data_IF_701768292836
#
_entry.id   IF_701768292836
#
_cell.length_a   1.000
_cell.length_b   1.000
_cell.length_c   1.000
_cell.angle_alpha   90.00
_cell.angle_beta   90.00
_cell.angle_gamma   90.00
#
_symmetry.space_group_name_H-M   'P 1'
#
loop_
_entity.id
_entity.type
_entity.pdbx_description
1 polymer ?
#
# COMPACT_ATOMS: atom_id res chain seq x y z
N UNK A 1 -32.19 55.41 -45.88
CA UNK A 1 -32.57 54.63 -45.37
C UNK A 1 -31.81 53.25 -44.69
N UNK A 2 -30.43 52.93 -44.88
CA UNK A 2 -29.98 51.75 -44.41
C UNK A 2 -29.24 52.14 -43.53
N UNK A 3 -28.72 53.38 -42.80
CA UNK A 3 -27.60 53.65 -41.47
C UNK A 3 -28.99 53.69 -40.55
N UNK A 4 -30.27 53.84 -40.55
CA UNK A 4 -30.38 53.76 -39.08
C UNK A 4 -30.53 52.30 -38.64
N UNK A 5 -31.15 51.80 -39.85
CA UNK A 5 -31.58 49.89 -39.80
C UNK A 5 -30.13 49.60 -39.15
N UNK A 6 -29.13 49.73 -39.92
CA UNK A 6 -28.12 48.67 -39.59
C UNK A 6 -27.82 48.88 -37.92
N UNK A 7 -27.67 50.85 -37.47
CA UNK A 7 -27.51 51.50 -36.33
C UNK A 7 -28.18 50.65 -35.32
N UNK A 8 -29.74 50.38 -35.49
CA UNK A 8 -30.65 49.39 -34.34
C UNK A 8 -30.54 47.99 -34.42
N UNK A 9 -29.67 47.13 -35.81
CA UNK A 9 -29.58 46.00 -35.91
C UNK A 9 -27.87 45.65 -34.52
N UNK A 10 -27.21 46.60 -34.26
CA UNK A 10 -26.04 46.79 -34.10
C UNK A 10 -26.25 46.84 -32.69
N UNK A 11 -27.02 47.74 -32.22
CA UNK A 11 -27.98 48.27 -31.08
C UNK A 11 -28.61 47.14 -30.60
N UNK A 12 -29.30 46.29 -30.87
CA UNK A 12 -29.87 44.92 -30.74
C UNK A 12 -29.30 44.14 -30.66
N UNK A 13 -27.78 43.77 -31.43
CA UNK A 13 -27.18 42.54 -30.91
C UNK A 13 -26.61 43.08 -29.64
N UNK A 14 -26.15 44.14 -29.65
CA UNK A 14 -25.29 44.37 -27.85
C UNK A 14 -26.21 44.62 -27.07
N UNK A 15 -27.57 44.76 -27.07
CA UNK A 15 -28.70 44.97 -25.69
C UNK A 15 -28.93 43.27 -25.76
N UNK A 16 -28.58 42.27 -26.68
CA UNK A 16 -29.25 40.53 -26.58
C UNK A 16 -27.57 40.28 -25.93
N UNK A 17 -26.18 40.57 -26.09
CA UNK A 17 -25.20 40.23 -24.91
C UNK A 17 -25.26 40.61 -23.94
N UNK A 18 -25.97 41.87 -23.72
CA UNK A 18 -25.56 42.34 -21.96
C UNK A 18 -26.57 41.58 -21.45
N UNK A 19 -27.78 40.58 -21.78
CA UNK A 19 -28.65 40.09 -21.45
C UNK A 19 -28.82 38.81 -21.12
N UNK A 20 -27.28 38.39 -21.52
CA UNK A 20 -26.82 37.02 -21.30
C UNK A 20 -26.07 36.77 -19.73
N UNK A 21 -26.85 36.17 -18.44
CA UNK A 21 -25.86 36.67 -17.43
C UNK A 21 -24.45 35.97 -17.19
N UNK A 22 -23.72 36.61 -17.20
CA UNK A 22 -22.28 36.52 -16.82
C UNK A 22 -21.69 35.07 -16.46
N UNK A 23 -21.95 33.83 -17.33
CA UNK A 23 -21.19 32.53 -16.55
C UNK A 23 -19.72 32.72 -17.25
N UNK A 24 -19.18 33.86 -16.12
CA UNK A 24 -17.77 33.65 -15.96
C UNK A 24 -16.95 31.94 -16.10
N UNK A 25 -16.20 31.58 -16.55
CA UNK A 25 -15.23 30.60 -16.47
C UNK A 25 -14.91 30.61 -15.50
N UNK A 26 -15.40 29.63 -14.39
CA UNK A 26 -14.90 29.59 -12.80
C UNK A 26 -13.53 28.07 -12.80
N UNK A 27 -12.47 28.30 -12.74
CA UNK A 27 -11.42 28.04 -12.23
C UNK A 27 -11.64 27.79 -10.92
N UNK A 28 -12.16 26.41 -10.25
CA UNK A 28 -12.93 26.67 -8.96
C UNK A 28 -12.31 25.12 -8.74
N UNK A 29 -12.89 24.97 -7.62
CA UNK A 29 -12.93 23.53 -6.72
C UNK A 29 -13.87 23.29 -5.98
N UNK A 30 -15.16 24.17 -6.34
CA UNK A 30 -16.30 24.39 -5.73
C UNK A 30 -16.70 25.21 -4.75
N UNK A 31 -17.64 25.76 -4.20
CA UNK A 31 -17.86 26.92 -3.04
C UNK A 31 -17.35 26.12 -2.04
N UNK A 32 -15.98 26.68 -1.91
CA UNK A 32 -14.92 26.65 -0.65
C UNK A 32 -14.08 25.70 -0.89
N UNK A 33 -12.77 25.49 0.38
CA UNK A 33 -11.98 24.67 0.28
C UNK A 33 -12.30 23.28 0.01
N UNK A 34 -12.13 23.12 -0.97
CA UNK A 34 -12.30 21.48 -1.53
C UNK A 34 -11.76 20.21 -0.43
N UNK A 35 -12.02 19.34 -0.50
CA UNK A 35 -11.30 17.76 -0.27
C UNK A 35 -11.33 17.22 -1.42
N UNK A 36 -9.94 16.95 -1.70
CA UNK A 36 -9.36 15.71 -2.02
C UNK A 36 -9.09 14.90 -1.77
N UNK A 37 -9.08 13.17 -2.26
CA UNK A 37 -8.83 11.74 -1.94
C UNK A 37 -7.53 11.00 -2.59
N UNK A 38 -7.05 10.25 -2.53
CA UNK A 38 -5.80 9.09 -3.03
C UNK A 38 -5.96 8.32 -2.19
N UNK A 39 -6.24 7.08 -2.71
CA UNK A 39 -5.85 5.83 -1.61
C UNK A 39 -5.25 4.85 -2.49
N UNK A 40 -4.27 4.31 -2.01
CA UNK A 40 -3.29 3.20 -1.97
C UNK A 40 -3.55 1.55 -1.79
N UNK A 41 -5.11 1.73 -1.60
CA UNK A 41 -6.01 0.77 -1.22
C UNK A 41 -5.17 -0.06 0.27
N UNK A 42 -5.79 -1.20 -0.27
CA UNK A 42 -4.75 -2.23 0.86
C UNK A 42 -3.88 -3.47 0.60
N UNK A 43 -2.28 -3.44 1.28
CA UNK A 43 -1.31 -4.07 0.87
C UNK A 43 -1.00 -4.89 1.75
N UNK A 44 0.03 -5.72 1.46
CA UNK A 44 0.45 -6.47 2.63
C UNK A 44 1.60 -5.68 2.84
N UNK A 45 2.18 -5.44 3.86
CA UNK A 45 3.69 -5.31 4.51
C UNK A 45 4.81 -5.59 3.23
N UNK A 46 4.80 -6.60 2.85
CA UNK A 46 5.83 -6.70 1.84
C UNK A 46 5.77 -6.75 0.30
N UNK A 47 4.38 -6.72 0.23
CA UNK A 47 3.94 -5.84 -1.40
C UNK A 47 4.62 -4.44 -1.17
N UNK A 48 3.84 -3.80 -0.13
CA UNK A 48 4.74 -2.40 -0.12
C UNK A 48 6.46 -2.37 -0.24
N UNK A 49 6.82 -3.30 0.37
CA UNK A 49 8.54 -3.60 0.16
C UNK A 49 8.76 -3.70 -0.77
N UNK A 50 8.03 -4.77 -1.72
CA UNK A 50 9.06 -5.11 -3.02
C UNK A 50 8.56 -4.33 -4.07
N UNK A 51 7.08 -3.55 -3.75
CA UNK A 51 7.12 -2.69 -5.35
C UNK A 51 6.14 -1.30 -4.56
N UNK A 52 6.71 -0.52 -5.15
CA UNK A 52 6.19 0.65 -5.38
C UNK A 52 4.75 0.73 -6.19
N UNK A 53 4.02 1.19 -5.16
CA UNK A 53 2.20 1.70 -5.88
C UNK A 53 2.32 3.34 -6.24
N UNK A 54 1.62 3.50 -7.63
CA UNK A 54 1.16 4.31 -8.40
C UNK A 54 -0.36 4.22 -8.36
N UNK A 55 -0.50 5.92 -8.10
CA UNK A 55 -2.27 5.79 -7.73
C UNK A 55 -2.47 7.45 -8.49
N UNK A 56 -3.61 7.90 -8.72
CA UNK A 56 -3.94 8.79 -9.15
C UNK A 56 -4.97 9.66 -8.02
N UNK A 57 -4.50 11.02 -7.85
CA UNK A 57 -5.34 11.59 -6.79
C UNK A 57 -6.65 12.51 -7.52
N UNK A 58 -7.62 12.25 -6.68
CA UNK A 58 -8.93 13.30 -7.02
C UNK A 58 -8.94 14.82 -6.88
N UNK A 59 -8.26 15.64 -6.95
CA UNK A 59 -7.88 17.19 -6.09
C UNK A 59 -9.37 17.71 -6.51
N UNK A 60 -10.26 17.45 -6.86
CA UNK A 60 -11.47 18.41 -7.09
C UNK A 60 -11.29 19.55 -8.08
N UNK A 61 -10.15 19.74 -8.30
CA UNK A 61 -10.03 21.52 -8.70
C UNK A 61 -9.87 21.34 -10.60
N UNK A 62 -11.37 22.21 -10.89
CA UNK A 62 -11.48 22.11 -12.12
C UNK A 62 -11.49 23.66 -12.60
N UNK A 63 -11.47 23.62 -13.96
CA UNK A 63 -12.05 25.15 -14.80
C UNK A 63 -13.57 24.42 -15.55
N UNK A 64 -14.96 25.75 -15.11
CA UNK A 64 -15.72 25.16 -16.09
C UNK A 64 -15.46 25.90 -17.50
N UNK A 65 -16.30 25.30 -18.38
CA UNK A 65 -16.38 25.70 -19.80
C UNK A 65 -17.21 26.76 -20.21
N UNK A 66 -17.64 27.33 -19.33
CA UNK A 66 -18.60 27.97 -20.02
C UNK A 66 -18.89 29.37 -20.84
N UNK A 67 -17.53 29.66 -20.52
CA UNK A 67 -16.92 30.92 -21.89
C UNK A 67 -15.90 30.53 -22.29
N UNK A 68 -14.78 29.67 -22.67
CA UNK A 68 -13.58 29.62 -23.43
C UNK A 68 -13.54 29.55 -24.62
N UNK A 69 -13.68 31.05 -25.14
CA UNK A 69 -13.84 30.88 -27.12
C UNK A 69 -12.58 31.08 -27.37
N UNK A 70 -11.80 30.71 -27.25
CA UNK A 70 -9.98 31.19 -27.37
C UNK A 70 -9.56 30.41 -27.99
N UNK A 71 -8.87 30.61 -29.31
CA UNK A 71 -7.84 30.10 -30.20
C UNK A 71 -6.56 30.31 -30.07
N UNK A 72 -6.11 31.28 -28.91
CA UNK A 72 -4.45 32.02 -29.70
C UNK A 72 -4.51 32.87 -28.03
N UNK A 73 -4.48 32.17 -27.41
CA UNK A 73 -4.44 33.08 -25.61
C UNK A 73 -3.58 31.74 -24.59
N UNK A 74 -2.43 32.47 -23.74
CA UNK A 74 -1.33 31.35 -23.09
C UNK A 74 -2.44 31.74 -21.87
N UNK A 75 -2.54 30.36 -21.49
CA UNK A 75 -3.50 29.98 -20.51
C UNK A 75 -2.25 29.23 -19.30
N UNK A 76 -2.40 29.79 -18.08
CA UNK A 76 -1.49 29.01 -16.54
C UNK A 76 -2.23 28.67 -16.07
N UNK A 77 -2.21 27.56 -14.89
CA UNK A 77 -2.44 26.84 -14.30
C UNK A 77 -1.24 26.22 -12.98
N UNK A 78 -1.33 27.08 -12.03
CA UNK A 78 0.21 26.94 -10.87
C UNK A 78 -0.90 25.95 -9.87
N UNK A 79 0.02 24.70 -9.46
CA UNK A 79 -0.30 23.85 -8.03
C UNK A 79 1.23 24.70 -7.35
N UNK A 80 0.71 24.25 -6.06
CA UNK A 80 1.80 24.65 -5.00
C UNK A 80 0.95 23.60 -3.86
N UNK A 81 2.37 22.76 -3.66
CA UNK A 81 2.09 21.66 -2.50
C UNK A 81 2.46 22.52 -1.32
N UNK A 82 1.74 23.23 -0.85
CA UNK A 82 2.13 24.15 0.69
C UNK A 82 2.81 23.85 1.73
N UNK A 83 1.90 22.16 2.36
CA UNK A 83 2.59 21.91 3.56
C UNK A 83 2.06 20.41 3.63
N UNK A 84 2.00 19.77 4.30
CA UNK A 84 1.94 17.90 4.81
C UNK A 84 1.67 17.98 6.26
N UNK A 85 1.00 17.41 6.97
CA UNK A 85 0.71 17.52 8.42
C UNK A 85 2.17 16.15 8.68
N UNK A 86 3.00 15.34 7.80
CA UNK A 86 3.47 14.22 8.04
C UNK A 86 4.97 14.71 7.79
N UNK A 87 5.26 15.51 6.77
CA UNK A 87 6.23 15.96 6.12
C UNK A 87 7.91 16.02 6.54
N UNK A 88 8.86 15.12 6.08
CA UNK A 88 10.27 15.57 6.44
C UNK A 88 10.85 16.20 5.51
N UNK A 89 11.36 17.43 5.94
CA UNK A 89 11.95 18.19 5.28
C UNK A 89 10.64 18.27 3.45
N UNK A 90 11.24 18.38 2.60
CA UNK A 90 10.28 18.43 1.35
C UNK A 90 9.59 17.15 0.87
N UNK A 91 10.13 16.00 1.89
CA UNK A 91 9.13 14.72 1.27
C UNK A 91 8.23 14.23 2.12
N UNK A 92 6.51 14.31 1.46
CA UNK A 92 5.19 14.07 2.22
C UNK A 92 5.34 12.31 2.92
N UNK A 93 4.73 11.97 3.59
CA UNK A 93 5.19 10.55 4.06
C UNK A 93 3.76 10.67 4.66
N UNK A 94 3.07 9.00 4.67
CA UNK A 94 1.71 8.90 5.56
C UNK A 94 2.41 8.16 6.81
N UNK A 95 1.64 8.30 7.65
CA UNK A 95 1.85 8.14 9.16
C UNK A 95 0.79 7.01 9.51
N UNK A 96 1.32 6.16 10.71
CA UNK A 96 0.18 5.62 11.48
C UNK A 96 0.76 5.87 12.93
N UNK A 97 -0.02 5.89 13.95
CA UNK A 97 0.27 6.08 15.25
C UNK A 97 0.74 4.77 15.73
N UNK A 98 1.48 4.81 17.02
CA UNK A 98 2.08 3.67 18.04
C UNK A 98 0.17 2.95 18.57
N UNK A 99 0.61 1.43 18.55
CA UNK A 99 -0.96 0.74 18.87
C UNK A 99 -0.15 -0.23 19.77
N UNK A 100 -0.41 -0.44 21.08
CA UNK A 100 0.21 -1.54 22.08
C UNK A 100 1.64 -1.94 21.61
N UNK A 101 2.12 -2.95 21.28
CA UNK A 101 3.11 -3.56 20.83
C UNK A 101 4.26 -2.44 19.47
N UNK A 102 2.93 -2.50 18.66
CA UNK A 102 3.34 -1.85 17.64
C UNK A 102 4.22 -0.39 17.58
N UNK A 103 5.14 -0.04 16.99
CA UNK A 103 5.21 1.56 16.88
C UNK A 103 4.89 2.02 15.89
N UNK A 104 4.85 3.57 16.25
CA UNK A 104 4.34 4.86 15.05
C UNK A 104 5.32 4.17 13.70
N UNK A 105 5.00 4.70 13.07
CA UNK A 105 5.49 4.20 11.47
C UNK A 105 5.38 5.27 10.02
N UNK A 106 6.19 5.23 9.53
CA UNK A 106 5.89 6.24 8.46
C UNK A 106 6.26 5.53 7.00
N UNK A 107 5.27 5.57 5.87
CA UNK A 107 5.97 5.61 4.43
C UNK A 107 5.71 6.86 3.66
N UNK A 108 6.81 7.44 2.87
CA UNK A 108 7.28 7.79 2.24
C UNK A 108 6.72 8.12 0.96
N UNK A 109 5.90 9.18 0.09
CA UNK A 109 6.03 8.90 -1.06
C UNK A 109 5.90 10.50 -2.15
N UNK A 110 6.09 10.38 -3.34
CA UNK A 110 5.93 11.03 -4.03
C UNK A 110 4.83 11.90 -4.88
N UNK A 111 4.68 12.98 -4.75
CA UNK A 111 3.90 13.68 -5.11
C UNK A 111 4.20 13.95 -6.90
N UNK A 112 3.48 13.27 -7.51
CA UNK A 112 4.02 14.05 -9.38
C UNK A 112 2.94 14.13 -10.13
N UNK A 113 3.80 15.17 -11.31
CA UNK A 113 2.81 16.09 -12.29
C UNK A 113 2.43 14.87 -12.99
N UNK A 114 3.12 14.28 -13.22
CA UNK A 114 2.63 13.19 -14.42
C UNK A 114 2.40 11.48 -13.84
N UNK A 115 1.44 10.93 -15.01
CA UNK A 115 1.31 9.58 -14.78
C UNK A 115 2.64 8.44 -14.81
N UNK A 116 4.24 9.00 -15.09
CA UNK A 116 5.03 8.29 -14.82
C UNK A 116 5.65 8.33 -13.73
N UNK A 117 5.33 9.04 -13.08
CA UNK A 117 5.86 10.03 -11.58
C UNK A 117 7.56 11.06 -12.11
N UNK A 118 7.30 11.46 -13.59
CA UNK A 118 8.81 11.89 -13.96
C UNK A 118 9.11 13.27 -13.87
N UNK A 119 8.19 13.96 -12.99
CA UNK A 119 8.16 15.08 -12.36
C UNK A 119 7.63 14.91 -11.51
N UNK A 120 8.62 14.98 -10.06
CA UNK A 120 7.94 15.17 -8.91
C UNK A 120 7.61 16.74 -8.25
N UNK A 121 6.51 17.02 -7.76
CA UNK A 121 6.02 18.00 -6.86
C UNK A 121 6.54 17.96 -5.65
N UNK A 122 7.69 18.36 -5.32
CA UNK A 122 7.92 18.42 -3.42
C UNK A 122 7.28 19.43 -3.09
N UNK A 123 7.39 18.99 -1.37
CA UNK A 123 6.43 20.07 -0.65
C UNK A 123 7.03 20.92 -0.43
N UNK A 124 6.92 22.52 -0.82
CA UNK A 124 7.15 24.14 -0.80
C UNK A 124 7.14 23.98 -2.33
N UNK A 125 7.43 23.49 -3.24
CA UNK A 125 7.80 23.49 -4.68
C UNK A 125 6.06 23.56 -5.23
N UNK A 126 6.08 24.25 -6.69
CA UNK A 126 5.26 24.94 -7.47
C UNK A 126 5.69 24.31 -9.10
N UNK A 127 4.34 23.92 -9.12
CA UNK A 127 4.18 23.61 -11.10
C UNK A 127 3.22 24.51 -11.80
N UNK A 128 3.67 24.87 -12.93
CA UNK A 128 2.59 25.57 -14.13
C UNK A 128 2.93 24.78 -15.10
N UNK A 129 1.84 24.15 -15.71
CA UNK A 129 0.82 24.06 -16.56
C UNK A 129 0.89 24.86 -17.67
N UNK A 130 1.12 25.40 -18.70
CA UNK A 130 1.08 26.11 -20.08
C UNK A 130 0.39 25.71 -21.40
N UNK A 131 -0.87 26.37 -21.15
CA UNK A 131 -1.63 25.67 -22.52
C UNK A 131 -1.59 26.64 -23.60
N UNK A 132 -1.73 27.11 -25.02
CA UNK A 132 -2.01 28.19 -25.85
C UNK A 132 -3.44 27.94 -26.21
N UNK A 133 -4.15 26.44 -26.07
CA UNK A 133 -5.22 26.17 -26.84
C UNK A 133 -6.24 25.30 -26.06
N UNK A 134 -7.36 25.79 -26.70
CA UNK A 134 -8.61 26.08 -25.38
C UNK A 134 -8.85 24.05 -25.25
N UNK A 135 -8.25 23.36 -26.31
CA UNK A 135 -7.99 21.98 -26.34
C UNK A 135 -7.23 21.22 -25.33
N UNK A 136 -6.01 22.09 -25.30
CA UNK A 136 -4.88 21.25 -24.54
C UNK A 136 -5.40 21.78 -23.11
N UNK A 137 -5.71 22.98 -22.96
CA UNK A 137 -6.22 23.59 -21.43
C UNK A 137 -7.55 22.64 -20.77
N UNK A 138 -8.43 21.87 -22.01
CA UNK A 138 -9.51 21.11 -21.47
C UNK A 138 -8.85 19.71 -21.08
N UNK A 139 -7.76 19.22 -22.31
CA UNK A 139 -7.22 17.96 -21.68
C UNK A 139 -6.15 17.92 -20.66
N UNK A 140 -5.89 18.60 -19.64
CA UNK A 140 -5.41 19.27 -18.21
C UNK A 140 -6.73 18.49 -17.68
N UNK A 141 -7.83 18.39 -17.62
CA UNK A 141 -8.37 17.99 -16.53
C UNK A 141 -9.35 16.48 -16.98
N UNK A 142 -8.30 15.83 -17.18
CA UNK A 142 -8.13 14.12 -17.35
C UNK A 142 -8.30 13.12 -16.09
N UNK A 143 -8.18 13.82 -14.71
CA UNK A 143 -8.33 13.24 -13.81
C UNK A 143 -9.73 12.74 -13.37
N UNK A 144 -9.75 11.93 -12.30
CA UNK A 144 -11.04 11.55 -11.98
C UNK A 144 -12.24 12.51 -11.69
N UNK A 145 -13.24 12.10 -11.51
CA UNK A 145 -14.48 13.47 -11.87
C UNK A 145 -13.92 14.64 -12.87
N UNK A 146 -13.35 14.52 -13.72
CA UNK A 146 -12.97 15.47 -14.76
C UNK A 146 -12.00 16.44 -13.76
N UNK A 147 -11.15 16.33 -12.72
CA UNK A 147 -10.82 17.18 -12.13
C UNK A 147 -9.31 17.21 -12.70
N UNK A 148 -8.08 18.06 -12.45
CA UNK A 148 -6.78 18.27 -12.76
C UNK A 148 -6.58 16.91 -11.82
N UNK A 149 -6.26 16.04 -12.27
CA UNK A 149 -4.77 15.01 -11.83
C UNK A 149 -3.94 15.51 -11.52
N UNK A 150 -3.58 14.69 -10.37
CA UNK A 150 -1.90 14.66 -9.76
C UNK A 150 -1.81 12.78 -9.51
N UNK A 151 -0.35 12.34 -9.23
CA UNK A 151 -0.07 11.11 -8.99
C UNK A 151 0.61 10.93 -7.76
N UNK A 152 0.52 9.77 -7.35
CA UNK A 152 1.22 9.51 -5.52
C UNK A 152 1.70 8.17 -6.00
N UNK A 153 3.03 8.47 -5.64
CA UNK A 153 4.10 7.26 -5.79
C UNK A 153 4.79 6.49 -4.20
N UNK A 154 4.19 5.86 -4.02
CA UNK A 154 5.10 5.19 -2.73
C UNK A 154 6.82 4.75 -2.59
N UNK A 155 7.59 5.15 -1.55
CA UNK A 155 8.67 4.50 -1.61
C UNK A 155 8.44 3.03 -1.13
N UNK A 156 9.59 2.37 -1.45
CA UNK A 156 9.73 1.07 -0.80
C UNK A 156 10.25 0.89 0.58
N UNK A 157 9.48 0.62 1.42
CA UNK A 157 9.29 0.61 2.73
C UNK A 157 9.16 -0.98 3.14
N UNK A 158 9.69 -1.39 4.60
CA UNK A 158 9.03 -2.44 5.04
C UNK A 158 7.92 -2.18 6.83
N UNK A 159 7.29 -1.93 6.93
CA UNK A 159 6.52 -1.03 8.28
C UNK A 159 5.26 -2.18 8.49
N UNK A 160 4.82 -1.64 9.88
CA UNK A 160 4.09 -2.99 10.65
C UNK A 160 2.70 -2.60 10.03
N UNK A 161 1.88 -3.25 10.27
CA UNK A 161 0.26 -3.21 9.83
C UNK A 161 -0.70 -2.35 10.68
N UNK A 162 -1.84 -1.53 9.57
CA UNK A 162 -2.09 -0.47 10.08
C UNK A 162 -2.48 0.24 9.39
N UNK A 163 -3.05 1.37 9.85
CA UNK A 163 -3.78 2.53 8.99
C UNK A 163 -3.10 3.74 8.61
N UNK A 164 -2.54 3.72 7.37
CA UNK A 164 -1.33 5.31 7.35
C UNK A 164 -2.07 6.27 6.69
N UNK A 165 -2.13 7.66 6.82
CA UNK A 165 -2.59 8.73 6.35
C UNK A 165 -2.05 10.12 6.53
N UNK A 166 -2.09 10.72 5.06
CA UNK A 166 -1.49 11.94 5.84
C UNK A 166 -2.74 12.85 4.95
N UNK A 167 -2.14 14.40 5.03
CA UNK A 167 -3.28 15.46 4.63
C UNK A 167 -1.99 16.68 4.61
N UNK A 168 -2.36 16.41 2.46
CA UNK A 168 -1.74 17.24 1.69
C UNK A 168 -2.42 18.64 1.60
N UNK A 169 -2.16 19.76 1.52
CA UNK A 169 -2.48 21.37 1.49
C UNK A 169 -1.95 21.65 0.09
N UNK A 170 -2.60 22.04 -1.30
CA UNK A 170 -2.55 22.04 -2.24
C UNK A 170 -2.84 23.61 -2.44
N UNK A 171 -1.73 24.57 -2.80
CA UNK A 171 -2.83 26.26 -3.85
C UNK A 171 -2.75 26.43 -4.70
N UNK A 172 -3.95 26.18 -5.48
CA UNK A 172 -4.35 26.56 -7.07
C UNK A 172 -3.93 28.10 -7.04
N UNK A 173 -3.56 28.40 -8.10
CA UNK A 173 -3.45 29.86 -8.80
C UNK A 173 -4.05 29.97 -10.35
N UNK A 174 -4.42 30.13 -10.79
CA UNK A 174 -4.87 30.51 -12.50
C UNK A 174 -4.89 31.44 -13.32
N UNK A 175 -4.35 31.38 -14.55
CA UNK A 175 -4.37 32.93 -15.00
C UNK A 175 -5.14 32.39 -16.11
N UNK A 176 -6.20 32.51 -16.61
CA UNK A 176 -6.66 32.10 -17.60
C UNK A 176 -7.32 32.70 -18.99
N UNK A 177 -7.21 32.52 -20.10
CA UNK A 177 -8.24 33.82 -20.91
C UNK A 177 -10.09 33.29 -21.13
N UNK A 178 -10.88 34.15 -20.66
CA UNK A 178 -12.23 33.67 -20.76
C UNK A 178 -13.05 34.43 -21.91
N UNK A 179 -12.40 35.67 -22.55
CA UNK A 179 -12.97 36.46 -23.57
C UNK A 179 -11.85 36.59 -24.70
N UNK A 180 -11.96 35.60 -25.61
CA UNK A 180 -10.68 36.53 -26.50
C UNK A 180 -11.88 36.93 -27.79
N UNK A 181 -11.06 37.83 -28.25
CA UNK A 181 -11.50 38.92 -29.80
C UNK A 181 -10.67 39.57 -30.20
N UNK A 182 -10.57 38.81 -31.89
CA UNK A 182 -9.92 39.15 -32.30
C UNK A 182 -8.26 39.56 -31.93
N UNK A 183 -7.61 38.23 -31.14
CA UNK A 183 -6.27 38.59 -30.65
C UNK A 183 -6.07 39.46 -29.03
N UNK A 184 -7.12 39.79 -28.55
CA UNK A 184 -7.43 40.12 -26.92
C UNK A 184 -7.78 39.54 -26.16
N UNK A 185 -7.23 39.22 -25.38
CA UNK A 185 -7.86 38.55 -24.15
C UNK A 185 -7.89 38.94 -22.73
N UNK A 186 -9.46 38.90 -22.16
CA UNK A 186 -9.61 39.61 -20.88
C UNK A 186 -9.13 37.86 -20.11
N UNK A 187 -8.37 37.96 -19.23
CA UNK A 187 -8.21 36.88 -18.47
C UNK A 187 -8.38 37.36 -16.69
N UNK A 188 -8.68 36.11 -16.24
CA UNK A 188 -9.04 35.75 -14.61
C UNK A 188 -8.07 35.11 -14.20
N UNK A 189 -7.86 36.11 -12.76
CA UNK A 189 -6.52 35.18 -11.82
C UNK A 189 -7.84 34.91 -10.83
N UNK A 190 -7.29 33.54 -10.28
CA UNK A 190 -8.03 32.65 -9.56
C UNK A 190 -7.02 32.27 -8.71
N UNK A 191 -7.27 32.40 -7.00
CA UNK A 191 -7.19 31.29 -6.18
C UNK A 191 -7.39 29.96 -5.54
N UNK A 192 -7.26 29.14 -5.17
CA UNK A 192 -7.84 27.90 -4.77
C UNK A 192 -7.15 26.88 -3.97
N UNK A 193 -8.08 26.28 -2.82
CA UNK A 193 -7.37 25.61 -2.01
C UNK A 193 -7.71 24.29 -2.27
N UNK A 194 -6.99 23.13 -1.97
CA UNK A 194 -7.46 21.50 -1.86
C UNK A 194 -7.16 21.12 -0.60
N UNK A 195 -7.58 20.61 0.27
CA UNK A 195 -7.19 19.40 1.17
C UNK A 195 -7.35 18.00 1.43
N UNK A 196 -6.31 17.39 0.60
CA UNK A 196 -5.81 16.13 0.07
C UNK A 196 -5.96 15.05 0.92
N UNK A 197 -6.50 14.49 1.29
CA UNK A 197 -6.55 13.65 2.33
C UNK A 197 -5.56 12.23 1.51
N UNK A 198 -4.84 11.46 2.24
CA UNK A 198 -3.97 10.48 1.11
C UNK A 198 -4.46 9.26 2.54
N UNK A 199 -4.85 8.12 2.17
CA UNK A 199 -4.60 6.70 2.69
C UNK A 199 -3.85 5.34 2.34
N UNK A 200 -3.57 4.85 3.07
CA UNK A 200 -3.09 3.66 2.61
C UNK A 200 -3.38 2.51 3.52
N UNK A 201 -3.74 1.45 3.80
CA UNK A 201 -3.87 0.33 4.73
C UNK A 201 -2.95 -0.98 4.42
N UNK A 202 -2.50 -1.00 5.53
CA UNK A 202 -1.13 -2.45 5.69
C UNK A 202 -1.89 -3.35 6.21
N UNK A 203 -1.40 -4.97 5.57
CA UNK A 203 -1.57 -5.72 6.59
C UNK A 203 -1.07 -6.37 6.77
N UNK A 204 -0.75 -7.73 8.01
CA UNK A 204 0.15 -8.62 8.10
C UNK A 204 0.33 -9.56 7.18
N UNK A 205 1.56 -10.26 7.14
CA UNK A 205 1.50 -11.25 6.61
C UNK A 205 2.66 -12.12 7.02
N UNK A 206 2.57 -12.99 6.79
CA UNK A 206 3.75 -14.49 6.94
C UNK A 206 4.11 -15.31 5.88
N UNK A 207 5.40 -15.54 5.58
CA UNK A 207 5.92 -16.73 4.68
C UNK A 207 6.94 -17.64 5.38
N UNK A 208 6.24 -19.20 5.50
CA UNK A 208 7.24 -20.33 5.77
C UNK A 208 8.47 -20.18 4.53
N UNK A 209 9.45 -19.49 4.95
CA UNK A 209 10.68 -19.94 4.14
C UNK A 209 11.40 -21.30 3.96
N UNK A 210 11.28 -21.31 5.11
CA UNK A 210 12.04 -23.19 4.87
C UNK A 210 11.36 -24.47 6.14
N UNK A 211 11.12 -25.25 5.43
CA UNK A 211 10.57 -26.45 6.84
C UNK A 211 11.87 -27.31 6.12
N UNK A 212 12.92 -27.81 6.56
CA UNK A 212 14.00 -28.75 6.28
C UNK A 212 13.29 -30.37 6.72
N UNK A 213 13.49 -31.37 6.15
CA UNK A 213 13.46 -32.70 6.76
C UNK A 213 14.21 -32.76 8.03
N UNK A 214 13.95 -33.67 9.15
CA UNK A 214 14.48 -33.88 9.90
C UNK A 214 15.13 -35.49 10.02
N UNK A 215 16.15 -35.87 10.29
CA UNK A 215 16.91 -37.42 10.31
C UNK A 215 17.14 -37.48 11.63
N UNK A 216 16.45 -38.89 12.12
CA UNK A 216 16.86 -38.79 13.44
C UNK A 216 18.79 -40.26 13.20
N UNK A 217 18.90 -41.00 12.09
CA UNK A 217 20.28 -41.63 11.27
C UNK A 217 19.36 -42.96 12.17
N UNK A 218 20.27 -44.02 11.88
CA UNK A 218 19.67 -45.15 12.23
C UNK A 218 20.21 -45.86 13.89
N UNK A 219 19.44 -46.83 14.24
CA UNK A 219 20.03 -47.45 15.35
C UNK A 219 19.05 -48.84 15.87
N UNK A 220 19.76 -49.99 16.30
CA UNK A 220 19.09 -51.13 16.63
C UNK A 220 18.40 -51.12 17.40
N UNK A 221 17.93 -50.24 18.12
CA UNK A 221 17.46 -49.90 19.06
C UNK A 221 16.29 -48.64 19.62
N UNK A 222 16.05 -48.02 19.86
CA UNK A 222 14.66 -46.82 20.19
C UNK A 222 15.65 -46.52 21.67
N UNK A 223 16.27 -47.39 22.42
CA UNK A 223 16.60 -47.23 23.49
C UNK A 223 18.36 -46.13 22.98
N UNK A 224 18.85 -46.60 21.97
CA UNK A 224 20.28 -46.42 21.35
C UNK A 224 20.37 -44.83 20.71
N UNK A 225 18.79 -43.86 20.89
CA UNK A 225 19.02 -42.50 20.43
C UNK A 225 18.98 -41.96 21.32
N UNK A 226 20.13 -41.88 22.19
CA UNK A 226 20.61 -41.02 23.46
C UNK A 226 20.79 -39.64 23.23
N UNK A 227 21.21 -38.99 21.77
CA UNK A 227 21.47 -37.87 21.66
C UNK A 227 20.23 -36.80 20.71
N UNK A 228 19.81 -35.53 21.10
CA UNK A 228 18.66 -35.10 19.80
C UNK A 228 18.71 -35.11 19.36
N UNK A 229 18.53 -34.83 17.87
CA UNK A 229 18.76 -34.03 16.98
C UNK A 229 18.65 -32.79 17.09
N UNK A 230 19.74 -31.24 17.09
CA UNK A 230 19.50 -30.16 17.66
C UNK A 230 19.98 -29.01 16.42
N UNK A 231 20.67 -29.29 15.22
CA UNK A 231 21.09 -28.57 14.31
C UNK A 231 19.77 -28.29 13.31
N UNK A 232 18.52 -28.44 13.86
CA UNK A 232 17.25 -27.98 13.19
C UNK A 232 16.46 -26.70 13.05
N UNK A 233 15.94 -25.80 12.29
CA UNK A 233 15.27 -24.50 12.65
C UNK A 233 13.90 -24.97 10.80
N UNK A 234 13.10 -24.34 11.56
CA UNK A 234 12.03 -23.18 10.35
C UNK A 234 12.50 -22.05 10.25
N UNK A 235 12.83 -22.02 8.89
CA UNK A 235 12.38 -20.51 9.09
C UNK A 235 11.21 -19.70 8.65
N UNK A 236 10.81 -18.18 9.23
CA UNK A 236 9.84 -18.09 9.35
C UNK A 236 9.65 -16.54 9.06
N UNK A 237 9.22 -15.74 8.07
CA UNK A 237 9.46 -14.67 7.53
C UNK A 237 7.63 -13.44 7.98
N UNK A 238 8.04 -12.78 9.02
CA UNK A 238 6.53 -12.51 8.96
C UNK A 238 6.99 -10.97 8.95
N UNK A 239 5.61 -9.95 8.65
CA UNK A 239 5.76 -8.82 8.52
C UNK A 239 6.20 -7.89 10.34
N UNK A 240 6.87 -6.73 10.14
CA UNK A 240 7.09 -6.32 11.32
C UNK A 240 6.05 -6.14 12.09
N UNK A 241 6.69 -6.51 13.72
CA UNK A 241 5.24 -6.02 14.75
C UNK A 241 4.08 -7.36 14.93
N UNK A 242 4.39 -8.36 13.60
CA UNK A 242 3.39 -9.13 13.66
C UNK A 242 3.55 -10.00 14.39
N UNK A 243 2.63 -10.54 15.37
CA UNK A 243 2.23 -11.36 16.10
C UNK A 243 2.04 -12.84 15.54
N UNK A 244 2.89 -13.84 15.72
CA UNK A 244 2.39 -15.07 15.10
C UNK A 244 3.07 -16.43 15.82
N UNK A 245 1.88 -17.52 15.57
CA UNK A 245 2.47 -18.46 16.36
C UNK A 245 2.69 -19.73 14.76
N UNK A 246 3.22 -21.07 15.75
CA UNK A 246 4.13 -21.67 14.75
C UNK A 246 3.12 -23.20 15.66
N UNK A 247 2.47 -23.85 14.47
CA UNK A 247 1.62 -24.79 15.12
C UNK A 247 2.07 -26.55 14.73
N UNK A 248 2.53 -27.83 14.80
CA UNK A 248 3.12 -28.32 14.39
C UNK A 248 1.86 -30.05 14.21
N UNK A 249 1.99 -30.60 13.23
CA UNK A 249 0.37 -31.39 13.65
C UNK A 249 0.94 -32.33 12.88
N UNK A 250 1.05 -34.06 13.43
CA UNK A 250 1.70 -35.15 12.91
C UNK A 250 0.39 -35.74 12.00
N UNK A 251 1.14 -36.09 11.02
CA UNK A 251 0.20 -37.19 9.82
C UNK A 251 -0.58 -38.40 10.85
N UNK A 252 0.50 -38.99 11.57
CA UNK A 252 -0.19 -40.01 12.03
C UNK A 252 -0.93 -39.81 13.86
N UNK A 253 -1.34 -40.49 14.24
CA UNK A 253 -2.06 -40.01 15.68
C UNK A 253 -1.07 -40.27 16.58
N UNK A 254 -1.31 -39.22 17.75
CA UNK A 254 -0.37 -38.93 18.65
C UNK A 254 -0.37 -40.43 19.45
N UNK A 255 0.51 -40.90 20.36
CA UNK A 255 0.20 -41.52 21.62
C UNK A 255 0.65 -40.97 22.85
N UNK A 256 0.06 -40.42 23.70
CA UNK A 256 -0.26 -39.02 25.02
C UNK A 256 0.60 -38.17 24.13
N UNK A 257 1.44 -37.90 24.66
CA UNK A 257 2.52 -36.97 24.53
C UNK A 257 3.31 -37.04 23.52
N UNK A 258 3.42 -38.12 22.27
CA UNK A 258 4.23 -38.51 21.59
C UNK A 258 3.76 -37.90 20.06
N UNK A 259 4.49 -37.93 19.29
CA UNK A 259 4.31 -37.66 17.92
C UNK A 259 4.57 -39.11 17.31
N UNK A 260 4.16 -39.81 16.23
CA UNK A 260 4.31 -40.81 16.06
C UNK A 260 5.00 -41.19 14.03
N UNK A 261 6.35 -41.60 14.27
CA UNK A 261 6.78 -42.46 13.02
C UNK A 261 5.79 -43.53 12.49
N UNK A 262 5.92 -44.06 11.82
CA UNK A 262 4.83 -45.08 10.86
C UNK A 262 5.96 -45.74 9.79
N UNK A 263 5.63 -47.20 10.28
CA UNK A 263 6.23 -47.83 9.54
C UNK A 263 5.64 -49.01 8.94
N UNK A 264 5.47 -49.65 7.13
CA UNK A 264 4.66 -51.03 7.50
C UNK A 264 5.86 -52.10 7.43
N UNK A 265 5.71 -53.49 8.34
CA UNK A 265 6.30 -54.41 8.38
C UNK A 265 5.62 -55.54 8.02
N UNK A 266 5.87 -56.12 6.85
CA UNK A 266 5.23 -57.58 6.80
C UNK A 266 3.61 -57.50 7.08
N UNK A 267 3.16 -56.56 6.25
CA UNK A 267 1.67 -56.11 6.50
C UNK A 267 1.18 -55.40 7.43
N UNK A 268 1.97 -55.31 8.61
CA UNK A 268 1.33 -54.63 9.86
C UNK A 268 1.67 -53.53 9.99
N UNK A 269 1.36 -52.43 10.69
CA UNK A 269 1.67 -50.72 11.06
C UNK A 269 2.45 -51.15 12.37
N UNK A 270 3.68 -50.00 12.28
CA UNK A 270 4.16 -49.67 13.80
C UNK A 270 5.18 -48.70 13.45
N UNK A 271 5.03 -48.10 15.47
CA UNK A 271 5.11 -46.82 15.00
C UNK A 271 6.36 -46.44 16.21
N UNK A 272 7.17 -45.61 16.03
CA UNK A 272 8.18 -45.35 16.38
C UNK A 272 8.10 -43.60 17.24
N UNK A 273 7.63 -43.34 18.58
CA UNK A 273 7.19 -42.29 18.99
C UNK A 273 8.81 -41.40 19.07
N UNK A 274 8.10 -40.18 18.43
CA UNK A 274 9.12 -39.26 18.61
C UNK A 274 8.82 -38.00 19.36
N UNK A 275 9.40 -37.00 19.68
CA UNK A 275 9.02 -35.57 20.55
C UNK A 275 9.77 -34.62 19.39
N UNK A 276 9.23 -33.15 19.27
CA UNK A 276 9.60 -32.45 18.58
C UNK A 276 9.54 -31.29 19.98
N UNK A 277 11.01 -30.45 20.39
CA UNK A 277 10.86 -29.43 21.39
C UNK A 277 11.45 -28.34 20.93
N UNK A 278 11.22 -27.12 21.77
CA UNK A 278 11.31 -25.98 21.61
C UNK A 278 13.13 -25.59 21.86
N UNK A 279 13.20 -24.70 21.72
CA UNK A 279 14.43 -24.31 21.75
C UNK A 279 14.87 -24.51 23.26
N UNK A 280 14.23 -24.23 24.15
CA UNK A 280 14.47 -23.87 25.55
C UNK A 280 14.13 -25.78 25.97
N UNK A 281 14.09 -26.50 25.05
CA UNK A 281 13.69 -28.36 25.66
C UNK A 281 12.25 -28.25 26.34
N UNK A 282 11.22 -27.26 26.07
CA UNK A 282 10.13 -27.45 26.58
C UNK A 282 9.11 -28.45 25.41
N UNK A 283 8.04 -29.23 25.52
CA UNK A 283 7.50 -30.15 24.76
C UNK A 283 7.18 -29.33 23.84
N UNK A 284 7.19 -29.23 22.16
CA UNK A 284 6.21 -28.30 21.33
C UNK A 284 4.93 -29.47 20.83
N UNK A 285 3.94 -29.06 21.65
CA UNK A 285 2.36 -29.61 21.32
C UNK A 285 1.48 -28.84 20.93
N UNK A 286 0.49 -29.66 20.50
CA UNK A 286 -0.75 -28.63 20.02
C UNK A 286 -1.51 -27.89 20.73
N UNK A 287 -1.39 -27.89 22.09
CA UNK A 287 -1.53 -27.30 23.07
C UNK A 287 -0.61 -26.01 23.87
N UNK A 288 0.63 -26.08 23.34
CA UNK A 288 2.26 -25.27 23.57
C UNK A 288 2.99 -25.21 22.00
N UNK A 289 1.79 -24.31 21.56
CA UNK A 289 2.24 -23.47 20.03
C UNK A 289 3.33 -22.41 20.38
N UNK A 290 4.41 -22.51 19.34
CA UNK A 290 5.69 -21.67 19.66
C UNK A 290 4.38 -19.99 19.21
N UNK A 291 4.57 -19.08 20.22
CA UNK A 291 4.81 -17.77 19.53
C UNK A 291 5.64 -16.82 19.52
N UNK A 292 5.56 -15.54 18.85
CA UNK A 292 7.28 -15.16 18.03
C UNK A 292 5.95 -13.73 17.56
N UNK A 293 7.00 -12.61 17.46
CA UNK A 293 6.98 -11.49 16.67
C UNK A 293 7.72 -11.23 15.65
N UNK A 294 7.27 -10.84 14.44
CA UNK A 294 7.48 -10.66 13.18
C UNK A 294 8.63 -9.48 13.18
N UNK A 295 10.02 -9.42 12.77
CA UNK A 295 10.63 -8.54 12.82
C UNK A 295 10.93 -7.91 10.80
N UNK A 296 9.94 -8.66 9.92
CA UNK A 296 10.11 -8.11 8.84
C UNK A 296 11.05 -9.09 8.02
N UNK A 297 12.06 -9.36 8.54
CA UNK A 297 13.66 -10.39 7.98
C UNK A 297 12.91 -11.70 8.57
N UNK A 298 13.49 -12.86 7.32
CA UNK A 298 13.54 -14.39 7.45
C UNK A 298 14.36 -14.90 9.41
N UNK A 299 13.18 -15.29 10.22
CA UNK A 299 13.83 -15.59 11.68
C UNK A 299 14.15 -17.19 11.20
N UNK A 300 14.87 -17.04 12.37
CA UNK A 300 15.46 -18.99 12.27
C UNK A 300 14.67 -19.62 13.82
N UNK A 301 13.70 -20.31 13.53
CA UNK A 301 12.76 -20.97 14.80
C UNK A 301 13.47 -22.42 14.94
N UNK A 302 14.56 -22.48 15.72
CA UNK A 302 14.86 -23.42 16.48
C UNK A 302 14.29 -24.45 17.00
N UNK A 303 14.90 -25.61 16.79
CA UNK A 303 13.87 -26.73 17.44
C UNK A 303 15.35 -28.08 17.84
N UNK A 304 14.41 -28.99 18.73
CA UNK A 304 15.17 -30.28 18.74
C UNK A 304 14.18 -31.09 18.81
N UNK A 305 14.78 -32.33 17.58
CA UNK A 305 13.80 -33.43 18.07
C UNK A 305 14.75 -35.06 18.55
N UNK A 306 13.97 -35.60 19.38
CA UNK A 306 14.22 -37.15 19.79
C UNK A 306 13.50 -37.82 19.46
N UNK A 307 13.72 -39.36 19.64
CA UNK A 307 12.85 -40.39 19.78
C UNK A 307 12.58 -40.73 21.05
N UNK A 308 11.34 -41.15 21.63
CA UNK A 308 11.23 -42.07 23.21
C UNK A 308 12.04 -43.23 23.12
N UNK A 309 13.31 -43.07 23.93
CA UNK A 309 13.87 -43.88 24.37
C UNK A 309 13.49 -45.17 25.11
N UNK A 310 12.63 -44.32 26.03
CA UNK A 310 11.72 -45.91 26.98
C UNK A 310 10.65 -46.45 26.15
N UNK A 311 10.28 -46.35 24.84
CA UNK A 311 9.50 -46.76 23.96
C UNK A 311 10.09 -48.82 24.18
N UNK A 312 8.70 -49.44 24.07
CA UNK A 312 9.22 -50.72 23.94
C UNK A 312 9.54 -50.78 22.48
N UNK A 313 10.56 -52.19 22.27
CA UNK A 313 11.38 -52.67 21.08
C UNK A 313 10.28 -52.47 19.99
N UNK A 314 10.84 -52.35 18.74
CA UNK A 314 9.64 -52.25 17.53
C UNK A 314 10.34 -52.72 16.33
N UNK A 315 10.01 -54.30 15.18
CA UNK A 315 10.55 -54.09 14.12
C UNK A 315 11.14 -53.58 13.67
N UNK A 316 12.55 -54.04 13.03
CA UNK A 316 13.52 -53.23 12.08
C UNK A 316 12.72 -52.29 10.63
N UNK A 317 12.99 -51.23 10.67
CA UNK A 317 12.31 -50.84 9.25
C UNK A 317 12.48 -49.00 9.17
N UNK A 318 11.83 -48.43 7.94
CA UNK A 318 12.01 -47.44 7.77
C UNK A 318 10.63 -46.77 8.24
N UNK A 319 10.91 -45.95 9.57
CA UNK A 319 9.84 -45.08 9.86
C UNK A 319 10.17 -43.44 9.67
N UNK A 320 8.76 -43.05 9.14
CA UNK A 320 8.68 -41.95 8.78
C UNK A 320 7.04 -41.37 9.09
N UNK A 321 7.41 -39.79 9.26
CA UNK A 321 5.85 -39.23 9.66
C UNK A 321 6.16 -37.82 8.47
N UNK A 322 4.94 -37.35 8.33
CA UNK A 322 4.83 -35.64 7.92
C UNK A 322 4.03 -34.89 8.99
N UNK A 323 4.91 -33.80 8.89
CA UNK A 323 4.16 -32.57 9.63
C UNK A 323 4.21 -31.55 9.23
N UNK A 324 2.57 -31.22 9.75
CA UNK A 324 2.44 -30.13 9.13
C UNK A 324 3.06 -28.60 9.83
N UNK A 325 3.27 -28.19 9.48
CA UNK A 325 3.70 -26.59 10.02
C UNK A 325 2.85 -25.38 9.48
N UNK A 326 2.23 -24.94 10.52
CA UNK A 326 1.28 -24.33 10.54
C UNK A 326 1.47 -22.29 10.98
N UNK A 327 1.60 -21.19 9.89
CA UNK A 327 1.96 -20.04 10.69
C UNK A 327 0.43 -19.20 11.05
N UNK A 328 0.13 -18.79 12.10
CA UNK A 328 -1.07 -18.05 12.12
C UNK A 328 -0.51 -16.77 12.38
N UNK A 329 -1.43 -15.64 11.83
CA UNK A 329 -0.76 -14.45 12.77
C UNK A 329 -2.49 -13.45 12.33
#
# INVERSE_FOLDING_TARGET
MNVARRLRVIMLLLLTLSGMGQAFADCTNGVGAATGSASFGTLSSFTLAGTAQLVTATTNYKCTSSAILTLLATNTIMVTASSTTNALGTTPRLYAPANGSIPASYVPYTLCIDAGCSTPLNVGASYTWTQTSLLGLLGLFGGPNGSMPLYLKTSLVNVPAGTYSDTVNLRWASHVCFLGVAGLCAYTDQTATTTLVVTLTVTNFCYLDSAPNVSFGSQPFPANFTSPVTSNSLSVRCSPSAAYTVKLVSSNPSSGQYRQMSALVNGSTYYLQYQLLKADATVWTASNDLAATGNGNSQAVNYRAQVNTSQANVPAGNYSDTVTVTVSY
#
